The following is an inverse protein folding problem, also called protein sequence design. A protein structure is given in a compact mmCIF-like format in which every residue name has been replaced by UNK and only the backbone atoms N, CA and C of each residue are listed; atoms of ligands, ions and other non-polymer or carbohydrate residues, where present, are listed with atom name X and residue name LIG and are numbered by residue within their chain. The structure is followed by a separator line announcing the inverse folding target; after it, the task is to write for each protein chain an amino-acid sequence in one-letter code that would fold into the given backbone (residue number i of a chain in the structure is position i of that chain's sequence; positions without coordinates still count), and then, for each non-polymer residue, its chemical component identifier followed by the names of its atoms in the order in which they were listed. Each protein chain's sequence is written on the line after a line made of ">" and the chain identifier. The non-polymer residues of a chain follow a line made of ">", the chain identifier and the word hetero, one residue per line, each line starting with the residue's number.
data_IF_478139355484
#
_entry.id   IF_478139355484
#
_cell.length_a   1.000
_cell.length_b   1.000
_cell.length_c   1.000
_cell.angle_alpha   90.00
_cell.angle_beta   90.00
_cell.angle_gamma   90.00
#
_symmetry.space_group_name_H-M   'P 1'
#
loop_
_entity.id
_entity.type
_entity.pdbx_description
1 polymer ?
#
# COMPACT_ATOMS: atom_id res chain seq x y z
N UNK A 1 -16.51 -10.51 -3.02
CA UNK A 1 -15.80 -11.81 -2.57
C UNK A 1 -14.68 -11.86 -2.90
N UNK A 2 -13.80 -12.64 -2.04
CA UNK A 2 -12.36 -12.74 -2.42
C UNK A 2 -11.76 -13.14 -3.26
N UNK A 3 -12.55 -13.60 -4.82
CA UNK A 3 -11.74 -13.77 -6.12
C UNK A 3 -11.54 -12.22 -6.57
N UNK A 4 -12.50 -11.48 -6.41
CA UNK A 4 -12.31 -9.89 -6.97
C UNK A 4 -11.40 -9.41 -6.22
N UNK A 5 -11.02 -9.66 -5.56
CA UNK A 5 -9.32 -9.52 -4.47
C UNK A 5 -8.20 -9.84 -4.90
N UNK A 6 -8.53 -11.10 -5.43
CA UNK A 6 -7.34 -12.02 -5.70
C UNK A 6 -6.77 -11.77 -7.24
N UNK A 7 -7.72 -11.48 -7.74
CA UNK A 7 -7.50 -10.78 -9.44
C UNK A 7 -6.96 -9.27 -9.89
N UNK A 8 -7.62 -8.34 -8.70
CA UNK A 8 -7.05 -7.37 -8.24
C UNK A 8 -5.96 -6.42 -8.90
N UNK A 9 -4.97 -5.72 -9.29
CA UNK A 9 -3.46 -5.51 -9.85
C UNK A 9 -3.24 -4.82 -8.05
N UNK A 10 -1.97 -4.92 -7.92
CA UNK A 10 -1.44 -4.18 -6.41
C UNK A 10 -1.88 -2.64 -6.77
N UNK A 11 -1.81 -2.21 -7.88
CA UNK A 11 -2.20 -0.62 -8.12
C UNK A 11 -3.26 0.02 -7.32
N UNK A 12 -4.45 -1.27 -7.75
CA UNK A 12 -6.19 -1.14 -7.51
C UNK A 12 -5.85 -1.31 -6.11
N UNK A 13 -5.34 -2.33 -5.72
CA UNK A 13 -5.31 -2.30 -3.49
C UNK A 13 -4.66 -1.33 -3.26
N UNK A 14 -3.90 -0.73 -3.57
CA UNK A 14 -3.19 0.50 -3.13
C UNK A 14 -4.15 1.20 -2.71
N UNK A 15 -5.40 2.38 -3.88
CA UNK A 15 -5.83 2.85 -3.82
C UNK A 15 -7.70 2.03 -3.57
N UNK A 16 -7.73 1.12 -2.86
CA UNK A 16 -8.84 0.79 -2.18
C UNK A 16 -9.67 1.61 -1.50
N UNK A 17 -11.06 2.05 -1.84
CA UNK A 17 -11.53 2.83 -1.12
C UNK A 17 -11.60 4.27 -1.28
N UNK A 18 -10.30 4.54 -2.33
CA UNK A 18 -10.03 6.15 -2.69
C UNK A 18 -10.83 6.38 -3.87
N UNK A 19 -12.19 6.32 -4.17
CA UNK A 19 -12.76 6.54 -5.22
C UNK A 19 -13.21 8.15 -5.86
N UNK A 20 -13.57 8.94 -4.52
CA UNK A 20 -13.98 10.29 -4.73
C UNK A 20 -12.17 10.76 -5.07
N UNK A 21 -11.15 10.47 -4.88
CA UNK A 21 -10.08 10.74 -5.12
C UNK A 21 -9.11 10.44 -6.83
N UNK A 22 -9.75 9.15 -7.30
CA UNK A 22 -9.80 8.52 -7.94
C UNK A 22 -10.22 9.14 -9.72
N UNK A 23 -11.40 9.54 -8.90
CA UNK A 23 -12.47 10.21 -9.68
C UNK A 23 -11.98 11.81 -10.36
N UNK A 24 -11.06 12.78 -9.22
CA UNK A 24 -10.58 13.94 -9.49
C UNK A 24 -9.36 13.53 -9.92
N UNK A 25 -8.66 12.58 -10.24
CA UNK A 25 -7.59 12.27 -10.68
C UNK A 25 -7.79 11.91 -11.99
N UNK A 26 -8.91 11.25 -12.43
CA UNK A 26 -9.37 11.49 -13.71
C UNK A 26 -9.39 12.44 -14.42
N UNK A 27 -9.37 13.69 -13.80
CA UNK A 27 -10.02 14.99 -14.05
C UNK A 27 -8.87 15.74 -13.95
N UNK A 28 -7.72 15.13 -13.88
CA UNK A 28 -6.41 15.92 -14.18
C UNK A 28 -5.46 16.51 -12.59
N UNK A 29 -6.47 15.63 -11.33
CA UNK A 29 -6.11 15.96 -9.93
C UNK A 29 -4.23 15.01 -9.95
N UNK A 30 -4.02 15.76 -9.07
CA UNK A 30 -2.40 14.23 -8.57
C UNK A 30 -3.22 12.91 -8.02
N UNK A 31 -2.63 11.81 -8.37
CA UNK A 31 -3.16 10.49 -8.07
C UNK A 31 -3.24 10.20 -6.53
N UNK A 32 -4.14 9.63 -6.28
CA UNK A 32 -4.27 9.20 -4.58
C UNK A 32 -2.76 8.17 -4.35
N UNK A 33 -1.89 8.88 -3.06
CA UNK A 33 -1.27 7.76 -2.72
C UNK A 33 -1.57 6.43 -2.08
N UNK A 34 -2.70 6.72 -1.22
CA UNK A 34 -3.41 4.97 -0.61
C UNK A 34 -5.00 5.56 -0.58
N UNK A 35 -5.34 4.28 -0.43
CA UNK A 35 -6.91 4.41 -0.65
C UNK A 35 -7.25 4.32 0.87
N UNK A 36 -8.37 4.30 1.88
CA UNK A 36 -8.62 4.43 2.93
C UNK A 36 -8.69 3.18 3.95
N UNK A 37 -8.32 2.00 3.05
CA UNK A 37 -8.40 0.68 4.10
C UNK A 37 -6.25 0.25 4.34
N UNK A 38 -5.56 1.04 3.32
CA UNK A 38 -4.28 0.86 3.84
C UNK A 38 -3.96 2.37 4.85
N UNK A 39 -4.72 3.02 4.83
CA UNK A 39 -4.67 4.15 5.28
C UNK A 39 -4.84 4.11 7.04
N UNK A 40 -5.57 3.42 6.92
CA UNK A 40 -5.61 2.95 8.63
C UNK A 40 -4.52 2.01 9.37
N UNK A 41 -3.44 1.30 8.53
CA UNK A 41 -2.46 0.87 9.10
C UNK A 41 -1.83 1.95 10.04
N UNK A 42 -1.49 1.89 11.19
CA UNK A 42 -0.13 2.59 11.88
C UNK A 42 0.91 2.94 10.90
N UNK A 43 1.35 1.78 10.11
CA UNK A 43 2.86 2.18 9.83
C UNK A 43 3.04 3.17 8.40
N UNK A 44 1.36 3.10 8.03
CA UNK A 44 1.04 4.38 6.79
C UNK A 44 0.34 6.07 7.75
N UNK A 45 -0.43 5.45 8.40
CA UNK A 45 -1.01 6.83 8.92
C UNK A 45 -0.09 7.54 9.91
N UNK A 46 0.93 7.04 10.53
CA UNK A 46 1.76 7.50 11.32
C UNK A 46 3.11 7.70 10.75
N UNK A 47 3.46 7.66 9.61
CA UNK A 47 4.49 7.67 8.68
C UNK A 47 4.45 9.25 8.12
N UNK A 48 5.53 9.99 8.00
CA UNK A 48 5.63 11.23 7.17
C UNK A 48 5.24 10.99 5.73
N UNK A 49 4.42 12.34 5.56
CA UNK A 49 3.53 12.22 4.03
C UNK A 49 4.37 12.03 2.91
N UNK A 50 5.63 12.31 3.06
CA UNK A 50 6.59 12.04 1.94
C UNK A 50 6.80 10.37 1.60
N UNK A 51 6.70 9.76 2.62
CA UNK A 51 7.31 8.35 2.61
C UNK A 51 5.69 7.21 2.53
N UNK A 52 4.64 7.72 3.00
CA UNK A 52 3.36 7.35 2.89
C UNK A 52 2.76 6.54 1.46
N UNK A 53 3.43 7.20 0.71
CA UNK A 53 3.20 6.38 -0.86
C UNK A 53 3.88 5.23 -1.38
N UNK A 54 5.33 5.27 -1.07
CA UNK A 54 5.91 4.25 -1.09
C UNK A 54 5.94 3.16 0.14
N UNK A 55 5.68 3.27 1.26
CA UNK A 55 4.84 2.55 1.94
C UNK A 55 3.50 1.51 1.58
N UNK A 56 2.88 2.30 1.48
CA UNK A 56 1.26 2.11 0.80
C UNK A 56 1.63 0.74 -0.37
N UNK A 57 2.37 1.37 -1.64
CA UNK A 57 3.00 0.87 -2.87
C UNK A 57 3.37 -0.55 -2.27
N UNK A 58 4.25 -0.57 -1.46
CA UNK A 58 4.55 -2.05 -0.68
C UNK A 58 4.07 -2.77 0.03
N UNK A 59 3.18 -2.27 0.79
CA UNK A 59 2.01 -3.13 1.62
C UNK A 59 1.05 -3.59 0.46
N UNK A 60 0.42 -2.81 -0.59
CA UNK A 60 -0.63 -3.14 -1.29
C UNK A 60 0.07 -4.79 -2.20
N UNK A 61 1.49 -4.16 -2.30
CA UNK A 61 2.16 -5.37 -3.33
C UNK A 61 2.19 -7.00 -2.45
N UNK A 62 2.68 -6.84 -1.22
CA UNK A 62 2.62 -7.86 -0.02
C UNK A 62 1.13 -8.44 -0.22
N UNK A 63 -0.01 -7.25 0.14
CA UNK A 63 -1.12 -7.81 0.10
C UNK A 63 -1.75 -8.33 -0.95
N UNK A 64 -1.47 -8.24 -1.85
CA UNK A 64 -1.71 -8.64 -3.83
C UNK A 64 -1.49 -10.35 -3.63
N UNK A 65 -0.32 -10.62 -3.19
CA UNK A 65 0.43 -12.06 -2.79
C UNK A 65 -0.82 -12.84 -1.85
N UNK A 66 -0.26 -12.24 -0.36
CA UNK A 66 -1.46 -12.56 0.48
C UNK A 66 -2.75 -13.22 -0.04
N UNK A 67 -3.75 -12.31 -0.42
CA UNK A 67 -5.42 -12.58 -1.22
C UNK A 67 -5.02 -13.88 -2.26
N UNK A 68 -4.11 -13.98 -2.84
CA UNK A 68 -3.82 -14.85 -3.89
C UNK A 68 -3.63 -16.42 -2.99
N UNK A 69 -2.48 -16.00 -2.48
CA UNK A 69 -2.24 -17.66 -1.76
C UNK A 69 -3.92 -18.33 -1.12
N UNK A 70 -4.51 -16.97 -0.30
CA UNK A 70 -5.68 -17.11 0.18
C UNK A 70 -6.37 -17.69 -0.65
N UNK A 71 -6.67 -17.13 -1.78
CA UNK A 71 -7.91 -17.70 -2.64
C UNK A 71 -7.65 -18.76 -3.57
N UNK A 72 -6.42 -18.79 -4.23
CA UNK A 72 -6.14 -19.98 -4.80
C UNK A 72 -5.54 -21.30 -4.05
N UNK A 73 -5.06 -21.34 -2.77
CA UNK A 73 -4.57 -22.60 -2.08
C UNK A 73 -3.23 -22.83 -1.78
N UNK A 74 -2.70 -21.03 -2.20
CA UNK A 74 -1.53 -21.00 -2.03
C UNK A 74 -0.73 -21.18 -0.10
N UNK A 75 0.52 -21.38 0.06
CA UNK A 75 0.79 -21.45 1.45
C UNK A 75 0.40 -20.30 2.30
N UNK A 76 0.12 -20.60 3.47
CA UNK A 76 -0.23 -19.28 4.26
C UNK A 76 0.87 -18.84 5.16
N UNK A 77 1.03 -17.29 5.56
CA UNK A 77 2.14 -16.84 5.55
C UNK A 77 2.30 -16.97 7.23
N UNK A 78 3.73 -17.34 7.59
CA UNK A 78 3.96 -17.45 9.25
C UNK A 78 4.48 -16.22 9.87
N UNK A 79 3.76 -16.10 11.11
CA UNK A 79 3.96 -14.80 12.08
C UNK A 79 5.77 -13.95 11.44
N UNK A 80 6.83 -14.99 10.96
CA UNK A 80 7.90 -14.30 10.79
C UNK A 80 7.95 -13.88 9.72
N UNK A 81 7.51 -14.67 8.68
CA UNK A 81 7.49 -13.88 7.30
C UNK A 81 6.50 -12.04 7.16
N UNK A 82 5.58 -12.10 8.45
CA UNK A 82 5.13 -10.81 8.32
C UNK A 82 5.46 -9.91 9.23
N UNK A 83 6.20 -10.18 9.89
CA UNK A 83 7.31 -9.47 10.92
C UNK A 83 8.75 -8.98 10.10
N UNK A 84 9.06 -9.70 8.94
CA UNK A 84 9.73 -9.52 7.90
C UNK A 84 9.25 -8.07 7.18
N UNK A 85 8.26 -8.35 7.09
CA UNK A 85 7.44 -7.15 6.32
C UNK A 85 7.34 -6.22 6.75
N UNK A 86 6.95 -5.79 8.26
CA UNK A 86 6.86 -4.75 8.93
C UNK A 86 8.49 -4.43 9.53
N UNK A 87 9.18 -5.26 9.41
CA UNK A 87 10.97 -4.84 9.39
C UNK A 87 11.30 -3.62 7.88
N UNK A 88 10.98 -4.62 7.01
CA UNK A 88 10.79 -3.81 5.55
C UNK A 88 10.26 -2.12 5.62
N UNK A 89 9.14 -2.52 5.80
CA UNK A 89 8.08 -1.21 6.08
C UNK A 89 9.05 -0.37 7.00
N UNK A 90 9.49 -0.21 7.45
CA UNK A 90 10.70 0.68 8.85
C UNK A 90 11.77 0.85 7.76
N UNK A 91 12.67 -0.33 7.24
CA UNK A 91 13.75 0.19 6.32
C UNK A 91 13.40 1.11 5.00
N UNK A 92 12.42 1.03 4.54
CA UNK A 92 11.82 2.28 3.12
C UNK A 92 11.86 3.63 4.21
N UNK A 93 11.58 3.85 5.26
CA UNK A 93 11.23 4.77 6.30
C UNK A 93 12.35 5.69 6.35
N UNK A 94 13.25 4.67 6.79
CA UNK A 94 14.71 4.85 7.30
C UNK A 94 15.50 5.58 6.26
N UNK A 95 15.25 5.04 4.57
CA UNK A 95 16.05 5.11 3.32
C UNK A 95 15.51 6.56 3.05
N UNK A 96 14.50 7.03 3.58
CA UNK A 96 13.48 8.25 3.12
C UNK A 96 13.30 9.54 4.45
N UNK A 97 14.70 9.68 5.45
CA UNK A 97 14.28 10.63 6.60
C UNK A 97 13.82 12.33 6.16
N UNK A 98 14.25 12.69 5.23
CA UNK A 98 14.35 14.64 4.28
C UNK A 98 13.19 14.08 3.66
N UNK A 99 12.29 15.20 4.08
CA UNK A 99 10.73 15.27 2.71
C UNK A 99 11.69 15.44 1.19
N UNK A 100 10.98 15.68 0.15
CA UNK A 100 11.84 15.78 -1.12
C UNK A 100 11.86 17.37 -1.13
N UNK A 101 12.83 17.46 -1.87
CA UNK A 101 13.08 19.00 -2.34
C UNK A 101 11.82 19.37 -2.98
N UNK A 102 11.39 20.59 -2.96
CA UNK A 102 10.32 21.10 -3.48
C UNK A 102 10.80 21.95 -4.47
N UNK A 103 10.54 20.87 -5.95
CA UNK A 103 11.04 21.46 -7.14
C UNK A 103 10.37 22.91 -7.31
N UNK A 104 11.24 23.99 -7.62
CA UNK A 104 10.69 25.72 -8.41
C UNK A 104 9.99 24.71 -9.82
#
# INVERSE_FOLDING_TARGET
>A
GRERLARMPSGSLQVLGAHAAMAAHRRGAPPPKHGAILFSMPQISRSPRWVRGKIARFLAGKASIAVRCDHFGGETWTAEQVAEIHQETEAIKAKFPHPPKRGR
#
